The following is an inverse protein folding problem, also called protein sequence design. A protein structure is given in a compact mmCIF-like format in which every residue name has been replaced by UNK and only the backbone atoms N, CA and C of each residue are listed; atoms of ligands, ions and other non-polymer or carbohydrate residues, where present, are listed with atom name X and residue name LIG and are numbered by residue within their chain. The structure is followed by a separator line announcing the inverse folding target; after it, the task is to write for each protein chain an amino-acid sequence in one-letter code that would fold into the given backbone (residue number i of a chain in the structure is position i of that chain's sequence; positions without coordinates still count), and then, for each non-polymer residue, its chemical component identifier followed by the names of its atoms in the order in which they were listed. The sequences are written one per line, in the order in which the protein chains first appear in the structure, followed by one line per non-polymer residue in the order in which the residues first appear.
data_IF_850451916302
#
_entry.id   IF_850451916302
#
_cell.length_a   1.000
_cell.length_b   1.000
_cell.length_c   1.000
_cell.angle_alpha   90.00
_cell.angle_beta   90.00
_cell.angle_gamma   90.00
#
_symmetry.space_group_name_H-M   'P 1'
#
loop_
_entity.id
_entity.type
_entity.pdbx_description
1 polymer ?
#
# COMPACT_ATOMS: atom_id res chain seq x y z
N UNK A 1 -0.06 6.75 -16.05
CA UNK A 1 -0.23 6.89 -14.26
C UNK A 1 0.25 5.54 -13.71
N UNK A 2 0.93 5.77 -12.78
CA UNK A 2 1.67 4.30 -11.86
C UNK A 2 0.43 3.94 -10.99
N UNK A 3 -0.11 2.39 -11.06
CA UNK A 3 -0.97 2.25 -10.51
C UNK A 3 -0.29 0.91 -9.60
N UNK A 4 -0.89 0.03 -8.83
CA UNK A 4 -0.85 -0.92 -7.73
C UNK A 4 -0.26 -1.95 -8.50
N UNK A 5 -1.46 -2.19 -9.54
CA UNK A 5 -1.12 -2.95 -10.10
C UNK A 5 -0.24 -2.91 -11.57
N UNK A 6 0.27 -2.16 -11.98
CA UNK A 6 1.50 -1.63 -12.23
C UNK A 6 2.75 -2.19 -11.96
N UNK A 7 2.41 -2.03 -10.51
CA UNK A 7 4.04 -1.93 -9.57
C UNK A 7 3.64 -4.16 -9.16
N UNK A 8 2.55 -4.50 -9.38
CA UNK A 8 2.51 -5.86 -9.15
C UNK A 8 3.05 -6.74 -10.53
N UNK A 9 3.03 -6.12 -11.78
CA UNK A 9 3.35 -6.58 -12.66
C UNK A 9 4.88 -6.63 -13.28
N UNK A 10 5.74 -5.40 -12.40
CA UNK A 10 7.24 -4.93 -12.62
C UNK A 10 8.18 -5.89 -11.40
N UNK A 11 7.91 -5.80 -10.07
CA UNK A 11 8.54 -6.86 -9.29
C UNK A 11 7.56 -7.58 -8.16
N UNK A 12 8.64 -8.05 -7.71
CA UNK A 12 7.84 -8.65 -6.39
C UNK A 12 8.32 -8.47 -4.93
N UNK A 13 7.42 -7.78 -4.27
CA UNK A 13 7.01 -7.63 -3.09
C UNK A 13 7.23 -8.42 -2.23
N UNK A 14 8.49 -8.90 -1.24
CA UNK A 14 8.10 -9.69 0.39
C UNK A 14 7.62 -9.03 1.05
N UNK A 15 6.68 -9.47 2.27
CA UNK A 15 6.86 -9.39 3.55
C UNK A 15 5.51 -8.48 3.83
N UNK A 16 5.57 -7.36 4.76
CA UNK A 16 5.02 -6.79 4.84
C UNK A 16 4.53 -5.34 4.30
N UNK A 17 3.32 -5.03 4.01
CA UNK A 17 2.95 -4.01 2.96
C UNK A 17 1.51 -3.15 3.57
N UNK A 18 1.48 -2.24 3.80
CA UNK A 18 0.77 -1.19 3.51
C UNK A 18 -0.09 -0.73 2.79
N UNK A 19 -1.51 -0.61 1.93
CA UNK A 19 -2.02 0.42 1.32
C UNK A 19 -3.22 1.55 1.64
N UNK A 20 -2.33 2.72 1.70
CA UNK A 20 -3.11 3.71 2.52
C UNK A 20 -3.56 5.05 1.41
N UNK A 21 -4.39 5.80 1.82
CA UNK A 21 -4.70 7.23 1.20
C UNK A 21 -5.28 7.83 1.85
N UNK A 22 -4.87 8.77 1.51
CA UNK A 22 -4.60 10.61 2.69
C UNK A 22 -6.51 11.11 2.32
N UNK A 23 -7.40 10.71 3.20
CA UNK A 23 -8.54 11.71 3.09
C UNK A 23 -8.43 13.10 3.75
N UNK A 24 -8.44 13.62 2.92
CA UNK A 24 -9.06 15.17 3.17
C UNK A 24 -10.10 15.78 3.60
N UNK A 25 -10.98 15.73 3.74
CA UNK A 25 -12.27 15.30 4.87
C UNK A 25 -11.99 15.48 6.29
N UNK A 26 -11.39 14.16 6.53
CA UNK A 26 -11.18 13.80 7.72
C UNK A 26 -9.68 14.21 8.07
N UNK A 27 -8.93 14.75 7.37
CA UNK A 27 -7.59 15.16 7.27
C UNK A 27 -7.00 13.93 8.20
N UNK A 28 -6.66 12.50 7.98
CA UNK A 28 -6.37 11.92 8.70
C UNK A 28 -5.82 10.65 6.77
N UNK A 29 -4.65 9.70 7.36
CA UNK A 29 -4.65 8.69 6.47
C UNK A 29 -5.07 7.46 7.01
N UNK A 30 -5.79 6.68 5.75
CA UNK A 30 -6.93 5.59 5.93
C UNK A 30 -5.95 4.39 5.17
N UNK A 31 -5.95 3.48 5.91
CA UNK A 31 -5.63 2.34 5.46
C UNK A 31 -6.59 1.34 4.95
N UNK A 32 -6.23 1.16 3.28
CA UNK A 32 -7.32 0.64 2.73
C UNK A 32 -7.15 -1.16 2.39
N UNK A 33 -6.12 -1.57 2.62
CA UNK A 33 -5.63 -3.03 2.25
C UNK A 33 -4.10 -3.22 3.18
N UNK A 34 -4.25 -4.44 3.35
CA UNK A 34 -2.32 -4.13 4.36
C UNK A 34 -2.52 -6.13 3.96
N UNK A 35 -1.21 -6.44 4.64
CA UNK A 35 -0.90 -7.79 4.49
C UNK A 35 0.57 -8.09 5.04
N UNK A 36 0.57 -8.88 5.45
CA UNK A 36 1.69 -9.37 6.20
C UNK A 36 2.68 -10.37 5.44
N UNK A 37 2.17 -10.85 4.20
CA UNK A 37 2.82 -11.75 2.95
C UNK A 37 2.49 -11.20 1.77
N UNK A 38 3.01 -10.07 1.20
CA UNK A 38 2.57 -9.39 -0.16
C UNK A 38 3.01 -10.33 -1.09
N UNK A 39 4.06 -11.33 -0.99
CA UNK A 39 3.84 -12.43 -2.10
C UNK A 39 3.26 -13.18 -2.27
N UNK A 40 2.49 -13.69 -0.98
CA UNK A 40 1.43 -14.55 -1.33
C UNK A 40 -0.20 -14.12 -1.58
N UNK A 41 -0.22 -13.06 -0.79
CA UNK A 41 -1.40 -11.78 -0.96
C UNK A 41 -2.05 -11.17 -1.76
N UNK A 42 -0.85 -10.62 -2.88
CA UNK A 42 -1.31 -9.50 -3.64
C UNK A 42 -2.24 -9.68 -4.84
N UNK A 43 -2.70 -10.97 -5.22
CA UNK A 43 -3.80 -11.49 -5.93
C UNK A 43 -5.05 -11.24 -5.03
N UNK A 44 -5.18 -10.67 -3.86
CA UNK A 44 -5.98 -10.62 -3.28
C UNK A 44 -6.45 -9.13 -3.23
N UNK A 45 -5.87 -8.43 -3.47
CA UNK A 45 -6.39 -6.93 -4.05
C UNK A 45 -7.27 -6.38 -4.44
N UNK A 46 -7.99 -5.53 -3.69
CA UNK A 46 -9.38 -5.66 -4.75
C UNK A 46 -9.35 -4.53 -6.28
N UNK A 47 -9.77 -4.87 -6.99
CA UNK A 47 -9.82 -3.94 -8.06
C UNK A 47 -9.97 -2.66 -7.93
N UNK A 48 -10.83 -2.56 -7.53
CA UNK A 48 -10.51 -0.36 -7.44
C UNK A 48 -9.61 0.04 -6.39
N UNK A 49 -8.56 -0.80 -5.61
CA UNK A 49 -7.74 -0.94 -5.00
C UNK A 49 -6.56 -0.50 -5.88
N UNK A 50 -6.36 -1.87 -6.77
CA UNK A 50 -5.43 -1.92 -7.82
C UNK A 50 -5.20 -1.01 -8.63
N UNK A 51 -6.30 -0.44 -9.33
CA UNK A 51 -6.40 0.74 -9.94
C UNK A 51 -6.01 1.75 -9.41
N UNK A 52 -5.61 2.15 -8.26
CA UNK A 52 -5.29 3.68 -7.75
C UNK A 52 -3.79 4.16 -7.84
N UNK A 53 -3.53 4.71 -8.57
CA UNK A 53 -2.04 5.75 -8.89
C UNK A 53 -2.23 5.63 -7.39
N UNK A 54 -0.26 5.58 -7.13
CA UNK A 54 0.71 5.41 -6.49
C UNK A 54 1.00 7.04 -6.59
N UNK A 55 1.13 7.14 -5.08
CA UNK A 55 1.70 8.97 -4.74
C UNK A 55 2.79 8.75 -4.47
N UNK A 56 3.28 8.03 -3.47
CA UNK A 56 4.41 7.78 -2.71
C UNK A 56 4.49 6.11 -1.98
N UNK A 57 5.76 6.05 -2.01
CA UNK A 57 6.32 4.50 -1.30
C UNK A 57 7.44 4.57 -0.09
N UNK A 58 7.18 4.08 0.94
CA UNK A 58 8.25 4.32 1.71
C UNK A 58 7.84 3.34 2.93
N UNK A 59 9.14 3.24 3.41
CA UNK A 59 9.56 1.81 4.47
C UNK A 59 9.06 2.49 5.87
N UNK A 60 8.66 2.24 6.57
CA UNK A 60 8.43 1.98 8.52
C UNK A 60 9.08 0.80 8.53
N UNK A 61 9.77 1.13 10.02
CA UNK A 61 10.32 -0.19 11.05
C UNK A 61 9.19 0.07 12.31
N UNK A 62 8.60 -1.50 12.27
CA UNK A 62 7.94 -1.29 13.50
C UNK A 62 8.21 -2.26 14.21
N UNK A 63 7.87 -2.34 15.45
CA UNK A 63 8.44 -2.98 16.62
C UNK A 63 7.39 -3.88 17.11
N UNK A 64 7.08 -5.37 17.45
CA UNK A 64 5.73 -6.02 18.13
C UNK A 64 7.15 -7.20 19.28
N UNK A 65 6.50 -7.26 20.65
CA UNK A 65 7.43 -8.24 21.31
C UNK A 65 8.66 -8.47 20.95
N UNK A 66 9.86 -7.20 20.94
CA UNK A 66 10.84 -7.30 20.97
C UNK A 66 11.79 -7.60 19.68
N UNK A 67 10.46 -7.76 18.66
CA UNK A 67 11.11 -8.54 16.88
C UNK A 67 10.84 -6.63 16.37
N UNK A 68 11.70 -6.48 15.41
CA UNK A 68 11.24 -5.44 14.52
C UNK A 68 11.70 -5.51 13.45
N UNK A 69 10.31 -5.05 12.85
CA UNK A 69 9.76 -5.73 11.17
C UNK A 69 10.04 -4.41 10.15
N UNK A 70 10.15 -4.59 8.65
CA UNK A 70 9.96 -3.19 8.40
C UNK A 70 8.74 -3.90 7.16
N UNK A 71 7.79 -2.68 7.14
CA UNK A 71 7.16 -2.56 6.50
C UNK A 71 7.16 -1.80 5.39
N UNK A 72 6.58 -2.19 3.94
CA UNK A 72 6.48 -1.17 2.69
C UNK A 72 5.07 -0.64 2.89
N UNK A 73 5.17 1.07 2.96
CA UNK A 73 3.77 1.63 3.17
C UNK A 73 3.60 2.32 1.06
N UNK A 74 2.14 1.97 0.97
CA UNK A 74 1.94 2.47 -0.24
C UNK A 74 0.96 3.89 -0.28
N UNK A 75 1.38 4.46 -0.88
CA UNK A 75 0.13 5.47 -0.18
C UNK A 75 -0.37 5.95 -2.09
N UNK A 76 -1.46 5.54 -2.37
CA UNK A 76 -2.55 5.97 -3.44
C UNK A 76 -3.13 7.25 -3.04
N UNK A 77 -3.24 7.83 -3.85
CA UNK A 77 -4.02 9.53 -4.28
C UNK A 77 -5.19 8.70 -5.46
N UNK A 78 -6.50 9.58 -4.87
CA UNK A 78 -7.91 9.35 -6.06
C UNK A 78 -7.40 10.71 -6.66
N UNK A 79 -7.79 10.06 -8.57
CA UNK A 79 -7.74 10.18 -9.42
C UNK A 79 -8.64 11.61 -9.43
N UNK A 80 -9.73 11.58 -8.71
CA UNK A 80 -10.86 12.86 -9.17
C UNK A 80 -9.99 14.35 -9.26
N UNK A 81 -9.02 14.46 -8.61
CA UNK A 81 -8.68 15.70 -8.20
C UNK A 81 -8.10 16.49 -9.57
N UNK A 82 -7.96 15.54 -10.85
CA UNK A 82 -7.41 15.84 -12.04
C UNK A 82 -8.62 16.35 -12.86
#
# INVERSE_FOLDING_TARGET
MFTIADLIERMIIQGNVVIRVYDSIKEDVITLWETEDFEYEYCKIPYGIATMCIGYMYSVTSKKDDYEYGTLVIEVVEEEDF
#
